data_IF_306539225710
#
_entry.id   IF_306539225710
#
_cell.length_a   1.000
_cell.length_b   1.000
_cell.length_c   1.000
_cell.angle_alpha   90.00
_cell.angle_beta   90.00
_cell.angle_gamma   90.00
#
_symmetry.space_group_name_H-M   'P 1'
#
loop_
_entity.id
_entity.type
_entity.pdbx_description
1 polymer ?
#
# COMPACT_ATOMS: atom_id res chain seq x y z
N UNK A 1 34.50 -19.97 73.18
CA UNK A 1 34.24 -18.43 72.62
C UNK A 1 35.12 -18.78 71.33
N UNK A 2 36.17 -18.84 70.61
CA UNK A 2 36.45 -19.05 69.30
C UNK A 2 35.79 -19.50 68.38
N UNK A 3 35.20 -21.18 68.85
CA UNK A 3 34.66 -21.75 67.96
C UNK A 3 33.05 -21.07 67.58
N UNK A 4 32.24 -20.37 68.34
CA UNK A 4 31.02 -20.14 68.03
C UNK A 4 31.14 -18.58 67.25
N UNK A 5 31.94 -17.68 67.62
CA UNK A 5 32.45 -16.85 66.80
C UNK A 5 32.87 -17.05 64.98
N UNK A 6 33.41 -18.09 64.59
CA UNK A 6 33.51 -19.11 63.39
C UNK A 6 32.55 -19.73 62.57
N UNK A 7 31.57 -20.13 63.60
CA UNK A 7 30.24 -20.93 63.19
C UNK A 7 29.40 -19.72 62.78
N UNK A 8 29.55 -18.56 63.71
CA UNK A 8 28.57 -17.15 62.95
C UNK A 8 29.20 -16.78 62.11
N UNK A 9 30.12 -16.63 61.65
CA UNK A 9 30.76 -16.26 60.59
C UNK A 9 30.87 -17.02 59.50
N UNK A 10 30.79 -18.27 59.48
CA UNK A 10 30.29 -19.11 58.49
C UNK A 10 28.79 -18.99 57.91
N UNK A 11 27.73 -18.54 59.30
CA UNK A 11 26.64 -18.49 58.85
C UNK A 11 26.44 -16.70 58.11
N UNK A 12 26.80 -16.15 58.74
CA UNK A 12 26.75 -14.83 57.99
C UNK A 12 27.40 -14.64 56.36
N UNK A 13 28.54 -15.61 56.36
CA UNK A 13 28.98 -15.78 55.04
C UNK A 13 28.15 -16.10 53.86
N UNK A 14 27.36 -17.06 54.82
CA UNK A 14 26.33 -18.29 53.73
C UNK A 14 25.26 -17.32 53.41
N UNK A 15 24.89 -16.11 54.36
CA UNK A 15 23.74 -15.85 54.27
C UNK A 15 23.54 -14.58 53.34
N UNK A 16 24.80 -13.74 53.38
CA UNK A 16 25.00 -12.99 52.34
C UNK A 16 25.10 -13.48 50.97
N UNK A 17 25.88 -14.80 50.65
CA UNK A 17 25.74 -15.01 49.52
C UNK A 17 24.57 -15.23 48.64
N UNK A 18 23.54 -15.93 49.98
CA UNK A 18 22.10 -16.29 49.46
C UNK A 18 21.44 -15.24 49.14
N UNK A 19 21.41 -13.74 50.18
CA UNK A 19 20.78 -12.83 49.77
C UNK A 19 21.39 -12.65 48.32
N UNK A 20 22.53 -12.35 47.78
CA UNK A 20 23.31 -11.75 46.91
C UNK A 20 22.93 -12.24 45.80
N UNK A 21 22.56 -13.46 46.02
CA UNK A 21 21.92 -14.65 44.81
C UNK A 21 20.41 -14.51 44.48
N UNK A 22 19.61 -14.53 45.38
CA UNK A 22 18.44 -13.43 45.30
C UNK A 22 17.86 -12.28 44.96
N UNK A 23 18.98 -11.82 45.43
CA UNK A 23 19.20 -10.14 44.32
C UNK A 23 19.58 -10.29 43.21
N UNK A 24 20.17 -10.79 42.57
CA UNK A 24 20.64 -11.16 40.96
C UNK A 24 19.44 -11.57 40.42
N UNK A 25 19.24 -12.77 41.27
CA UNK A 25 17.99 -13.71 40.35
C UNK A 25 16.91 -12.62 40.45
N UNK A 26 16.36 -11.75 41.73
CA UNK A 26 15.31 -11.46 41.43
C UNK A 26 15.60 -9.90 39.93
N UNK A 27 16.55 -9.52 40.02
CA UNK A 27 16.91 -8.45 38.94
C UNK A 27 16.53 -8.79 37.40
N UNK A 28 17.48 -9.68 37.46
CA UNK A 28 17.47 -11.22 35.94
C UNK A 28 15.95 -11.60 35.79
N UNK A 29 15.29 -11.77 37.08
CA UNK A 29 13.61 -12.26 36.75
C UNK A 29 13.42 -11.00 36.29
N UNK A 30 13.22 -10.21 36.86
CA UNK A 30 12.64 -8.43 36.77
C UNK A 30 12.73 -8.10 35.01
N UNK A 31 13.59 -8.12 34.95
CA UNK A 31 14.30 -7.88 33.29
C UNK A 31 13.95 -8.39 31.90
N UNK A 32 13.55 -10.02 32.62
CA UNK A 32 13.80 -10.73 31.69
C UNK A 32 11.75 -10.68 32.05
N UNK A 33 11.29 -10.94 32.90
CA UNK A 33 9.77 -10.71 32.56
C UNK A 33 9.03 -9.68 32.15
N UNK A 34 9.59 -8.44 32.74
CA UNK A 34 9.25 -7.05 32.08
C UNK A 34 9.19 -6.68 30.58
N UNK A 35 10.20 -7.10 30.00
CA UNK A 35 10.83 -6.76 28.28
C UNK A 35 9.71 -7.46 27.38
N UNK A 36 9.23 -6.73 27.10
CA UNK A 36 8.02 -7.32 25.69
C UNK A 36 8.55 -7.79 24.60
N UNK A 37 8.32 -9.55 24.38
CA UNK A 37 9.74 -9.77 23.81
C UNK A 37 8.47 -10.95 22.59
N UNK A 38 8.39 -10.92 21.55
CA UNK A 38 7.80 -11.68 20.26
C UNK A 38 8.51 -12.71 19.55
N UNK A 39 8.54 -13.90 19.38
CA UNK A 39 9.36 -14.61 18.10
C UNK A 39 7.97 -14.53 16.83
N UNK A 40 7.06 -14.14 17.14
CA UNK A 40 6.01 -13.74 15.95
C UNK A 40 5.92 -12.43 15.36
N UNK A 41 7.00 -12.01 14.87
CA UNK A 41 6.77 -11.08 14.27
C UNK A 41 7.26 -11.38 12.25
N UNK A 42 6.50 -10.50 11.78
CA UNK A 42 6.15 -10.76 10.13
C UNK A 42 6.98 -9.31 9.82
N UNK A 43 8.08 -9.47 8.51
CA UNK A 43 8.28 -8.55 7.93
C UNK A 43 7.17 -8.05 6.57
N UNK A 44 6.77 -6.94 6.38
CA UNK A 44 6.01 -6.44 5.86
C UNK A 44 5.92 -5.58 4.96
N UNK A 45 5.26 -5.49 3.58
CA UNK A 45 5.89 -4.03 2.45
C UNK A 45 4.06 -4.08 1.84
N UNK A 46 4.41 -2.32 1.16
CA UNK A 46 3.05 -2.01 0.51
C UNK A 46 3.18 -3.00 -1.10
N UNK A 47 2.12 -3.34 -0.85
CA UNK A 47 2.18 -4.52 -2.67
C UNK A 47 1.42 -3.93 -3.42
N UNK A 48 1.89 -3.00 -4.50
CA UNK A 48 0.73 -2.50 -5.46
C UNK A 48 0.82 -2.86 -6.62
N UNK A 49 -0.59 -3.05 -6.34
CA UNK A 49 -1.44 -4.04 -7.57
C UNK A 49 -1.43 -2.85 -9.01
N UNK A 50 -1.18 -3.48 -9.86
CA UNK A 50 -1.05 -3.04 -11.59
C UNK A 50 -1.96 -3.73 -11.82
N UNK A 51 -3.15 -2.68 -11.83
CA UNK A 51 -4.03 -2.81 -13.35
C UNK A 51 -4.05 -1.81 -14.73
N UNK A 52 -4.74 -2.37 -15.85
CA UNK A 52 -4.66 -1.42 -17.06
C UNK A 52 -6.07 -0.73 -17.09
N UNK A 53 -5.52 0.57 -17.14
CA UNK A 53 -6.67 1.77 -17.64
C UNK A 53 -7.65 1.24 -18.35
N UNK A 54 -7.12 0.86 -19.59
CA UNK A 54 -7.39 0.52 -21.18
C UNK A 54 -7.25 -1.37 -21.23
N UNK A 55 -8.45 -1.74 -21.82
CA UNK A 55 -8.31 -3.39 -22.25
C UNK A 55 -7.76 -3.31 -23.53
N UNK A 56 -7.41 -4.74 -24.27
CA UNK A 56 -6.53 -4.62 -24.95
C UNK A 56 -5.86 -6.19 -24.75
N UNK A 57 -5.29 -6.53 -26.34
CA UNK A 57 -4.17 -7.84 -26.13
C UNK A 57 -2.99 -6.96 -25.27
N UNK A 58 -2.24 -7.98 -24.73
CA UNK A 58 -1.12 -7.51 -24.43
C UNK A 58 0.19 -8.07 -25.94
N UNK A 59 0.85 -6.59 -26.71
CA UNK A 59 1.87 -6.35 -27.64
C UNK A 59 3.11 -6.89 -27.04
N UNK A 60 3.56 -6.46 -25.89
CA UNK A 60 4.75 -6.60 -25.12
C UNK A 60 4.53 -6.25 -23.49
N UNK A 61 5.70 -7.53 -23.05
CA UNK A 61 5.80 -7.59 -21.48
C UNK A 61 7.26 -7.06 -21.86
N UNK A 62 7.55 -6.38 -20.56
CA UNK A 62 9.30 -5.38 -20.28
C UNK A 62 9.92 -5.99 -19.21
N UNK A 63 9.31 -6.47 -18.37
CA UNK A 63 9.94 -7.19 -17.19
C UNK A 63 9.38 -8.83 -17.06
N UNK A 64 10.47 -8.87 -16.08
CA UNK A 64 10.25 -10.62 -15.29
C UNK A 64 9.73 -10.68 -14.41
N UNK A 65 9.70 -12.05 -13.70
CA UNK A 65 9.11 -12.02 -12.11
C UNK A 65 10.48 -11.83 -11.57
N UNK A 66 10.20 -11.06 -9.84
CA UNK A 66 11.37 -11.11 -9.38
C UNK A 66 12.72 -10.06 -9.61
N UNK A 67 12.15 -8.75 -10.83
CA UNK A 67 13.03 -8.26 -11.82
C UNK A 67 12.81 -6.74 -10.58
N UNK A 68 14.12 -5.99 -10.30
CA UNK A 68 13.67 -4.49 -9.98
C UNK A 68 13.27 -4.02 -11.25
N UNK A 69 12.23 -2.69 -10.75
CA UNK A 69 12.27 -1.69 -11.75
C UNK A 69 12.36 -0.39 -10.75
N UNK A 70 12.23 0.72 -10.84
CA UNK A 70 12.05 2.11 -11.02
C UNK A 70 10.54 2.56 -11.02
N UNK A 71 10.23 3.70 -10.39
CA UNK A 71 9.32 4.45 -11.19
C UNK A 71 9.13 4.78 -12.50
N UNK A 72 8.20 4.33 -13.36
CA UNK A 72 8.67 5.38 -14.17
C UNK A 72 8.68 4.03 -15.59
N UNK A 73 9.47 2.90 -14.92
CA UNK A 73 9.60 1.82 -15.91
C UNK A 73 8.47 1.37 -16.68
N UNK A 74 8.55 0.78 -18.05
CA UNK A 74 7.69 0.06 -18.76
C UNK A 74 7.47 -1.51 -18.24
N UNK A 75 6.31 -1.46 -17.93
CA UNK A 75 5.73 -3.04 -17.31
C UNK A 75 5.27 -4.23 -18.64
N UNK A 76 4.37 -3.37 -18.87
CA UNK A 76 4.06 -4.20 -20.08
C UNK A 76 3.28 -3.05 -21.04
N UNK A 77 2.72 -3.48 -22.38
CA UNK A 77 2.49 -2.70 -23.44
C UNK A 77 1.24 -3.56 -23.86
N UNK A 78 -0.32 -2.90 -23.86
CA UNK A 78 -1.18 -3.26 -24.52
C UNK A 78 -0.91 -2.76 -26.44
N UNK A 79 -1.71 -3.72 -27.09
CA UNK A 79 -1.59 -2.91 -28.94
C UNK A 79 -2.53 -1.72 -29.11
N UNK A 80 -1.78 -0.69 -29.31
CA UNK A 80 -1.77 0.50 -29.52
C UNK A 80 -2.86 1.06 -30.95
N UNK A 81 -2.94 -0.15 -31.75
CA UNK A 81 -3.21 0.19 -33.07
C UNK A 81 -5.03 0.74 -33.33
N UNK A 82 -5.74 0.14 -32.18
CA UNK A 82 -6.96 0.82 -32.48
C UNK A 82 -6.86 1.80 -31.53
N UNK A 83 -6.59 2.09 -30.97
CA UNK A 83 -6.33 3.53 -29.72
C UNK A 83 -5.91 4.70 -30.47
N UNK A 84 -4.82 4.19 -31.79
CA UNK A 84 -4.61 5.25 -32.48
C UNK A 84 -5.34 5.60 -33.40
N UNK A 85 -6.33 4.87 -34.01
CA UNK A 85 -7.32 4.83 -34.87
C UNK A 85 -8.24 6.34 -34.21
N UNK A 86 -8.49 5.40 -33.25
CA UNK A 86 -9.41 6.21 -32.21
C UNK A 86 -9.50 8.04 -32.50
N UNK A 87 -7.84 8.27 -31.61
CA UNK A 87 -7.26 9.23 -31.57
C UNK A 87 -7.23 10.10 -33.18
N UNK A 88 -7.26 9.41 -34.36
CA UNK A 88 -6.89 10.05 -35.66
C UNK A 88 -8.55 10.29 -35.97
N UNK A 89 -9.53 9.55 -35.86
CA UNK A 89 -10.88 9.88 -35.84
C UNK A 89 -11.49 11.12 -34.92
N UNK A 90 -11.14 10.81 -33.53
CA UNK A 90 -11.40 12.63 -32.65
C UNK A 90 -10.88 13.48 -33.20
N UNK A 91 -9.44 13.35 -33.83
CA UNK A 91 -8.89 15.09 -34.92
C UNK A 91 -9.82 15.29 -35.53
N UNK A 92 -10.40 14.48 -36.51
CA UNK A 92 -10.61 14.79 -37.65
C UNK A 92 -12.13 15.02 -36.86
N UNK A 93 -12.84 14.67 -36.14
CA UNK A 93 -14.12 15.28 -36.15
C UNK A 93 -14.03 16.75 -35.23
N UNK A 94 -12.77 16.88 -34.34
CA UNK A 94 -12.55 17.83 -33.98
C UNK A 94 -12.29 19.18 -35.04
N UNK A 95 -11.61 18.81 -36.18
CA UNK A 95 -11.07 20.05 -37.46
C UNK A 95 -12.95 19.80 -37.90
N UNK A 96 -13.87 19.20 -38.21
CA UNK A 96 -15.13 19.31 -38.66
C UNK A 96 -15.73 20.29 -38.02
N UNK A 97 -16.02 20.05 -36.59
CA UNK A 97 -16.40 20.78 -35.77
C UNK A 97 -16.08 22.35 -35.51
N UNK A 98 -14.58 22.49 -35.49
CA UNK A 98 -13.90 23.75 -35.74
C UNK A 98 -14.70 24.47 -37.02
N UNK A 99 -14.65 24.07 -38.22
CA UNK A 99 -15.09 24.99 -39.36
C UNK A 99 -16.36 25.04 -39.44
N UNK A 100 -17.69 23.98 -38.35
CA UNK A 100 -19.17 24.40 -38.42
C UNK A 100 -19.09 25.59 -37.48
N UNK A 101 -17.95 25.45 -36.57
CA UNK A 101 -18.20 26.92 -35.33
C UNK A 101 -17.58 27.70 -36.33
N UNK A 102 -16.58 28.27 -36.94
CA UNK A 102 -16.08 29.42 -37.46
C UNK A 102 -17.45 29.52 -38.88
N UNK A 103 -18.34 28.80 -39.47
CA UNK A 103 -18.80 28.95 -40.04
C UNK A 103 -20.05 29.92 -39.60
N UNK A 104 -20.30 29.12 -38.32
CA UNK A 104 -21.85 29.82 -37.86
C UNK A 104 -21.78 31.08 -37.15
N UNK A 105 -20.61 31.27 -36.57
CA UNK A 105 -19.83 32.38 -36.13
C UNK A 105 -20.22 33.37 -37.28
N UNK A 106 -19.17 33.16 -38.18
CA UNK A 106 -19.36 34.41 -39.17
C UNK A 106 -20.95 34.76 -39.81
N UNK A 107 -21.58 33.96 -39.94
CA UNK A 107 -23.31 34.31 -40.75
C UNK A 107 -23.79 35.03 -39.75
N UNK A 108 -23.38 34.57 -37.73
CA UNK A 108 -24.01 35.29 -36.52
C UNK A 108 -23.15 36.86 -36.69
N UNK A 109 -21.95 36.74 -37.09
CA UNK A 109 -21.64 38.19 -37.28
C UNK A 109 -22.12 38.74 -38.06
N UNK A 110 -22.46 38.14 -39.25
CA UNK A 110 -22.55 39.20 -40.63
C UNK A 110 -24.21 39.69 -40.48
N UNK A 111 -25.59 38.59 -40.04
CA UNK A 111 -26.54 39.27 -39.56
C UNK A 111 -26.58 40.31 -38.39
N UNK A 112 -25.69 40.23 -37.52
CA UNK A 112 -25.64 41.19 -36.49
C UNK A 112 -25.09 42.62 -36.66
N UNK A 113 -24.17 42.61 -38.22
CA UNK A 113 -24.07 43.92 -38.81
C UNK A 113 -25.30 44.87 -39.82
N UNK A 114 -26.29 43.99 -40.29
CA UNK A 114 -27.23 44.47 -40.99
C UNK A 114 -28.33 45.08 -39.76
N UNK A 115 -28.33 45.94 -39.31
CA UNK A 115 -29.36 46.71 -38.42
C UNK A 115 -30.53 47.04 -39.56
N UNK A 116 -31.99 46.54 -38.78
CA UNK A 116 -32.69 47.21 -39.45
C UNK A 116 -33.66 46.43 -40.21
N UNK A 117 -33.25 45.52 -40.98
CA UNK A 117 -33.88 44.55 -42.08
C UNK A 117 -33.79 43.30 -41.95
N UNK A 118 -33.38 42.98 -40.87
CA UNK A 118 -33.51 41.28 -39.77
C UNK A 118 -34.30 41.31 -38.58
N UNK A 119 -34.97 40.45 -38.49
CA UNK A 119 -35.74 40.79 -37.44
C UNK A 119 -34.80 40.17 -35.64
N UNK A 120 -35.25 40.84 -35.21
CA UNK A 120 -34.15 40.48 -33.87
C UNK A 120 -34.34 38.95 -33.17
N UNK A 121 -35.05 38.46 -34.12
CA UNK A 121 -35.61 36.53 -33.56
C UNK A 121 -34.80 35.39 -34.25
N UNK A 122 -34.69 36.07 -35.87
CA UNK A 122 -33.12 35.77 -36.77
C UNK A 122 -31.60 36.30 -36.11
N UNK A 123 -31.62 37.29 -35.32
CA UNK A 123 -30.36 37.66 -34.89
C UNK A 123 -30.03 36.59 -33.32
N UNK A 124 -31.04 36.43 -32.81
CA UNK A 124 -30.77 35.54 -31.41
C UNK A 124 -30.73 33.84 -31.52
N UNK A 125 -31.51 33.93 -32.63
CA UNK A 125 -31.30 32.17 -33.32
C UNK A 125 -30.04 31.94 -34.20
N UNK A 126 -28.96 32.81 -34.89
CA UNK A 126 -28.08 32.76 -35.42
C UNK A 126 -27.08 32.85 -34.17
N UNK A 127 -26.98 34.10 -33.50
CA UNK A 127 -26.55 33.89 -31.85
C UNK A 127 -26.55 32.46 -31.21
N UNK A 128 -27.72 31.73 -30.97
CA UNK A 128 -27.83 30.47 -30.23
C UNK A 128 -27.10 29.39 -30.99
N UNK A 129 -27.23 29.61 -32.42
CA UNK A 129 -26.44 28.39 -33.22
C UNK A 129 -25.69 28.37 -33.22
N UNK A 130 -24.95 29.92 -33.24
CA UNK A 130 -23.08 29.75 -32.98
C UNK A 130 -22.47 29.74 -31.61
N UNK A 131 -23.27 29.39 -30.79
CA UNK A 131 -22.70 29.17 -29.01
C UNK A 131 -23.15 27.72 -29.29
N UNK A 132 -23.89 27.22 -29.91
CA UNK A 132 -24.04 25.86 -29.78
C UNK A 132 -22.83 25.37 -30.43
N UNK A 133 -22.74 25.59 -31.79
CA UNK A 133 -21.51 25.21 -32.24
C UNK A 133 -20.21 25.28 -31.65
N UNK A 134 -20.07 26.28 -30.85
CA UNK A 134 -18.84 26.54 -29.82
C UNK A 134 -18.50 25.40 -29.00
N UNK A 135 -20.15 25.41 -28.63
CA UNK A 135 -19.78 23.70 -27.23
C UNK A 135 -19.47 23.00 -27.69
N UNK A 136 -20.28 22.35 -28.84
CA UNK A 136 -19.98 21.38 -29.85
C UNK A 136 -18.56 21.14 -30.07
N UNK A 137 -17.82 21.91 -30.62
CA UNK A 137 -16.15 22.28 -30.84
C UNK A 137 -15.39 21.84 -29.85
N UNK A 138 -15.90 22.48 -28.47
CA UNK A 138 -15.51 22.08 -27.05
C UNK A 138 -15.40 20.78 -26.64
N UNK A 139 -16.80 19.77 -26.81
CA UNK A 139 -16.95 18.97 -26.91
C UNK A 139 -15.69 17.45 -27.48
N UNK A 140 -16.17 18.05 -28.90
CA UNK A 140 -14.83 17.50 -29.43
C UNK A 140 -13.63 17.51 -29.40
N UNK A 141 -12.77 18.38 -28.78
CA UNK A 141 -11.41 18.76 -28.19
C UNK A 141 -11.49 17.80 -26.52
N UNK A 142 -12.50 17.98 -25.90
CA UNK A 142 -12.65 17.01 -24.78
C UNK A 142 -12.57 15.36 -24.68
N UNK A 143 -13.03 14.82 -26.56
CA UNK A 143 -13.28 13.83 -27.20
C UNK A 143 -11.56 13.29 -27.67
N UNK A 144 -10.95 14.27 -27.94
CA UNK A 144 -9.93 14.32 -28.35
C UNK A 144 -8.65 13.67 -27.67
N UNK A 145 -8.87 14.47 -26.32
CA UNK A 145 -8.01 14.84 -25.12
C UNK A 145 -8.28 13.54 -24.39
N UNK A 146 -9.15 12.32 -24.36
CA UNK A 146 -9.79 11.63 -23.79
C UNK A 146 -9.09 10.19 -24.12
N UNK A 147 -9.05 11.02 -26.09
CA UNK A 147 -8.48 9.56 -27.04
C UNK A 147 -7.23 9.34 -26.84
N UNK A 148 -6.37 10.37 -26.52
CA UNK A 148 -5.24 10.54 -26.61
C UNK A 148 -4.82 10.05 -25.15
N UNK A 149 -5.41 10.10 -23.43
CA UNK A 149 -4.96 9.91 -22.85
C UNK A 149 -4.87 7.99 -22.74
N UNK A 150 -6.05 7.75 -23.35
CA UNK A 150 -6.20 6.15 -23.07
C UNK A 150 -5.19 5.65 -24.44
N UNK A 151 -4.55 6.41 -24.98
CA UNK A 151 -3.23 6.07 -26.25
C UNK A 151 -2.45 5.76 -25.47
N UNK A 152 -1.82 6.72 -24.33
CA UNK A 152 -1.12 7.02 -23.43
C UNK A 152 -1.01 6.01 -22.48
N UNK A 153 -2.14 5.18 -21.83
CA UNK A 153 -2.54 4.08 -20.99
C UNK A 153 -2.16 3.10 -21.60
N UNK A 154 -2.11 2.41 -23.06
CA UNK A 154 -1.61 1.31 -23.27
C UNK A 154 -0.43 1.02 -22.56
N UNK A 155 0.24 2.20 -22.39
CA UNK A 155 1.89 1.53 -22.12
C UNK A 155 1.69 1.71 -20.86
N UNK A 156 1.57 0.44 -19.81
CA UNK A 156 1.49 0.42 -18.48
C UNK A 156 2.92 0.46 -17.65
N UNK A 157 2.88 1.39 -16.30
CA UNK A 157 4.05 1.52 -16.00
C UNK A 157 4.50 1.97 -14.50
N UNK A 158 5.43 1.39 -13.92
CA UNK A 158 5.69 1.00 -12.41
C UNK A 158 5.30 2.63 -11.57
N UNK A 159 4.53 2.83 -10.70
CA UNK A 159 4.06 4.01 -9.91
C UNK A 159 5.05 3.74 -8.69
N UNK A 160 6.21 2.72 -8.33
CA UNK A 160 6.92 2.84 -7.47
C UNK A 160 8.43 1.80 -7.93
N UNK A 161 9.09 2.32 -6.83
CA UNK A 161 10.70 1.18 -7.07
C UNK A 161 10.57 0.28 -6.24
N UNK A 162 10.42 -0.81 -7.02
CA UNK A 162 10.59 -1.97 -6.31
C UNK A 162 10.91 -3.70 -6.97
N UNK A 163 10.26 -4.59 -6.40
CA UNK A 163 10.22 -5.78 -7.11
C UNK A 163 9.40 -6.11 -7.97
N UNK A 164 9.33 -6.38 -9.54
CA UNK A 164 7.49 -7.13 -9.52
C UNK A 164 8.12 -8.30 -9.04
N UNK A 165 6.32 -8.97 -8.67
CA UNK A 165 5.95 -9.82 -8.36
C UNK A 165 4.45 -10.53 -9.27
N UNK A 166 4.33 -11.74 -9.20
CA UNK A 166 3.13 -12.31 -9.59
C UNK A 166 2.39 -11.66 -10.80
N UNK A 167 3.66 -11.78 -11.95
CA UNK A 167 3.65 -11.63 -13.14
C UNK A 167 3.05 -12.65 -13.73
N UNK A 168 1.69 -12.50 -14.42
CA UNK A 168 0.59 -13.89 -14.66
C UNK A 168 0.62 -12.81 -16.40
N UNK A 169 1.09 -12.46 -16.77
CA UNK A 169 1.05 -11.91 -17.84
C UNK A 169 2.06 -12.14 -19.08
N UNK A 170 1.41 -12.31 -20.38
CA UNK A 170 2.54 -12.72 -21.35
C UNK A 170 1.73 -11.90 -22.55
N UNK A 171 2.79 -11.75 -23.82
CA UNK A 171 2.55 -11.24 -24.82
C UNK A 171 1.14 -12.14 -25.57
N UNK A 172 0.53 -11.20 -26.41
CA UNK A 172 -0.78 -12.14 -26.42
C UNK A 172 -1.75 -12.64 -25.82
N UNK A 173 -1.73 -12.44 -24.28
CA UNK A 173 -3.35 -12.57 -23.66
C UNK A 173 -4.08 -10.94 -23.46
N UNK A 174 -4.85 -11.13 -23.08
CA UNK A 174 -5.77 -9.90 -23.23
C UNK A 174 -6.16 -9.29 -21.88
N UNK A 175 -5.25 -8.27 -21.66
CA UNK A 175 -5.50 -7.29 -20.63
C UNK A 175 -6.98 -6.38 -20.42
N UNK A 176 -7.68 -6.77 -19.29
CA UNK A 176 -9.19 -6.13 -18.85
C UNK A 176 -8.49 -4.85 -17.67
N UNK A 177 -9.47 -3.65 -18.37
CA UNK A 177 -9.17 -2.41 -17.78
C UNK A 177 -9.84 -2.75 -16.05
N UNK A 178 -8.92 -2.53 -14.90
CA UNK A 178 -9.19 -2.83 -13.52
C UNK A 178 -8.66 -4.02 -13.00
N UNK A 179 -8.28 -4.45 -13.96
CA UNK A 179 -7.92 -6.42 -13.46
C UNK A 179 -6.55 -6.23 -13.28
N UNK A 180 -5.96 -6.85 -11.85
CA UNK A 180 -4.47 -6.86 -11.48
C UNK A 180 -4.02 -7.77 -12.35
N UNK A 181 -2.38 -7.68 -12.97
CA UNK A 181 -2.29 -8.28 -14.34
C UNK A 181 -0.56 -8.55 -13.34
N UNK A 182 0.05 -7.79 -12.89
CA UNK A 182 1.44 -7.40 -12.13
C UNK A 182 1.08 -6.92 -11.09
N UNK A 183 1.63 -7.32 -9.99
CA UNK A 183 2.17 -6.85 -8.52
C UNK A 183 3.71 -6.43 -8.03
N UNK A 184 3.76 -5.08 -7.26
CA UNK A 184 5.27 -4.23 -7.27
C UNK A 184 5.13 -4.62 -5.47
N UNK A 185 6.59 -5.08 -5.45
CA UNK A 185 6.75 -4.84 -3.65
C UNK A 185 7.42 -3.84 -3.62
N UNK A 186 6.98 -2.48 -3.27
CA UNK A 186 7.09 -0.91 -3.05
C UNK A 186 8.62 -1.45 -1.66
N UNK A 187 9.83 -1.22 -2.15
CA UNK A 187 11.37 -1.35 -1.65
C UNK A 187 11.28 0.04 -0.39
N UNK A 188 10.88 0.95 -0.36
CA UNK A 188 10.86 1.87 0.56
C UNK A 188 9.59 1.61 1.66
N UNK A 189 8.52 0.74 1.30
CA UNK A 189 7.72 0.66 2.35
C UNK A 189 7.49 -0.39 3.18
N UNK A 190 8.97 -1.42 3.87
CA UNK A 190 9.25 -2.04 4.58
C UNK A 190 9.08 -1.81 6.37
N UNK A 191 8.11 -3.04 7.05
CA UNK A 191 7.45 -2.30 8.09
C UNK A 191 8.13 -4.02 9.00
N UNK A 192 8.11 -4.13 10.49
CA UNK A 192 7.85 -5.15 10.92
C UNK A 192 6.30 -4.86 11.58
N UNK A 193 5.75 -6.52 11.57
CA UNK A 193 4.50 -6.40 12.82
C UNK A 193 4.86 -7.34 13.70
N UNK A 194 5.15 -7.32 14.94
CA UNK A 194 4.76 -8.39 15.74
C UNK A 194 3.99 -8.40 16.88
N UNK A 195 3.48 -9.57 16.60
CA UNK A 195 2.46 -10.00 17.77
C UNK A 195 2.73 -10.33 19.50
N UNK A 196 2.26 -9.25 20.00
CA UNK A 196 2.41 -9.54 21.55
C UNK A 196 1.18 -9.88 22.21
N UNK A 197 1.55 -10.49 22.93
CA UNK A 197 0.79 -11.04 24.32
C UNK A 197 -0.26 -9.59 24.92
N UNK A 198 -1.40 -9.72 24.97
CA UNK A 198 -2.10 -8.37 25.74
C UNK A 198 -0.99 -8.25 27.20
N UNK A 199 -1.19 -9.51 27.49
CA UNK A 199 -0.51 -9.11 28.65
C UNK A 199 0.76 -8.16 29.27
N UNK A 200 1.45 -7.86 27.80
CA UNK A 200 2.43 -6.78 27.98
C UNK A 200 2.55 -5.77 27.05
N UNK A 201 1.08 -5.76 26.28
CA UNK A 201 0.80 -4.35 26.09
C UNK A 201 1.09 -3.29 26.96
N UNK A 202 0.57 -3.47 28.18
CA UNK A 202 1.06 -2.23 29.02
C UNK A 202 2.64 -1.71 29.27
N UNK A 203 3.50 -2.36 28.55
CA UNK A 203 4.79 -2.14 28.97
C UNK A 203 5.48 -1.43 27.03
N UNK A 204 4.48 -1.65 26.19
CA UNK A 204 4.41 -0.85 24.64
C UNK A 204 3.99 0.46 24.72
N UNK A 205 4.76 1.50 24.18
CA UNK A 205 4.37 2.36 23.91
C UNK A 205 4.40 2.89 22.61
N UNK A 206 3.70 3.56 21.94
CA UNK A 206 4.50 4.52 20.36
C UNK A 206 5.80 5.21 20.35
N UNK A 207 6.72 4.92 19.73
CA UNK A 207 7.99 5.54 19.35
C UNK A 207 8.96 4.88 20.40
N UNK A 208 8.96 3.57 21.08
CA UNK A 208 9.97 2.81 22.16
C UNK A 208 10.88 2.47 20.45
N UNK A 209 12.14 2.33 21.07
CA UNK A 209 12.73 1.13 20.45
C UNK A 209 13.24 -0.35 20.12
N UNK A 210 12.46 -0.82 19.27
CA UNK A 210 12.36 -2.42 19.26
C UNK A 210 13.41 -2.84 18.28
N UNK A 211 14.06 -4.07 18.84
CA UNK A 211 15.46 -4.65 18.08
C UNK A 211 14.62 -6.04 17.49
N UNK A 212 15.55 -6.03 16.22
CA UNK A 212 13.99 -6.94 15.31
C UNK A 212 15.27 -8.09 15.20
N UNK A 213 15.39 -8.87 14.98
CA UNK A 213 16.46 -10.29 14.75
C UNK A 213 15.53 -11.04 13.44
N UNK A 214 15.90 -11.19 12.28
CA UNK A 214 15.19 -11.76 11.49
C UNK A 214 15.78 -12.92 11.11
N UNK A 215 14.92 -14.43 11.09
CA UNK A 215 15.53 -15.72 10.88
C UNK A 215 16.14 -16.09 9.58
N UNK A 216 17.27 -16.28 9.57
CA UNK A 216 18.23 -16.78 8.43
C UNK A 216 19.21 -15.54 8.50
N UNK A 217 19.67 -14.22 9.28
CA UNK A 217 20.35 -13.08 8.97
C UNK A 217 21.11 -13.06 11.00
N UNK A 218 21.84 -12.68 10.60
CA UNK A 218 22.83 -12.54 11.96
C UNK A 218 22.43 -11.26 12.22
N UNK A 219 22.55 -10.34 11.58
CA UNK A 219 22.56 -8.83 11.59
C UNK A 219 21.09 -8.71 12.65
N UNK A 220 21.07 -7.86 13.62
CA UNK A 220 20.00 -7.27 13.76
C UNK A 220 19.31 -5.96 13.21
N UNK A 221 18.18 -5.60 13.55
CA UNK A 221 17.86 -4.38 12.80
C UNK A 221 17.33 -3.36 13.65
N UNK A 222 17.29 -1.89 14.25
CA UNK A 222 16.42 -1.11 14.89
C UNK A 222 15.55 -0.67 14.19
N UNK A 223 14.53 -0.18 14.88
CA UNK A 223 13.22 0.07 14.55
C UNK A 223 12.49 0.60 15.70
N UNK A 224 11.27 1.24 15.43
CA UNK A 224 10.71 1.77 16.63
C UNK A 224 9.04 1.58 16.84
N UNK A 225 8.66 1.43 17.64
CA UNK A 225 7.06 1.27 17.88
C UNK A 225 6.29 2.31 16.96
N UNK A 226 5.70 2.21 15.67
CA UNK A 226 4.78 3.35 14.77
C UNK A 226 3.25 3.19 15.08
N UNK A 227 2.90 2.01 15.76
CA UNK A 227 1.32 1.81 16.39
C UNK A 227 1.21 0.57 16.68
N UNK A 228 0.23 0.52 17.69
CA UNK A 228 -0.34 -0.75 18.14
C UNK A 228 -1.63 -0.78 17.72
N UNK A 229 -1.84 -2.05 17.19
CA UNK A 229 -3.37 -2.16 17.01
C UNK A 229 -4.64 -2.42 18.16
N UNK A 230 -5.72 -1.23 17.29
CA UNK A 230 -7.14 -0.98 18.15
C UNK A 230 -7.68 -2.02 17.95
N UNK A 231 -7.63 -3.33 16.89
CA UNK A 231 -9.10 -4.06 16.83
C UNK A 231 -8.33 -5.07 16.70
N UNK A 232 -9.05 -6.89 17.14
CA UNK A 232 -8.68 -8.12 17.20
C UNK A 232 -10.21 -8.97 16.75
N UNK A 233 -9.81 -9.59 15.36
CA UNK A 233 -11.20 -10.38 15.06
C UNK A 233 -10.82 -10.93 16.38
N UNK A 234 -13.02 -10.90 16.60
CA UNK A 234 -13.45 -12.11 17.74
C UNK A 234 -14.29 -13.04 16.45
N UNK A 235 -13.11 -14.31 17.04
CA UNK A 235 -13.85 -15.71 16.28
C UNK A 235 -15.49 -15.79 16.74
N UNK A 236 -16.04 -15.32 17.69
CA UNK A 236 -17.42 -15.14 17.83
C UNK A 236 -18.25 -14.23 17.15
N UNK A 237 -17.64 -13.62 16.64
CA UNK A 237 -18.46 -12.35 15.97
C UNK A 237 -18.67 -13.02 14.25
N UNK A 238 -18.13 -13.62 14.10
CA UNK A 238 -18.43 -14.65 12.79
C UNK A 238 -20.08 -15.00 12.91
N UNK A 239 -20.53 -14.18 11.69
CA UNK A 239 -22.12 -14.39 11.61
C UNK A 239 -22.41 -15.62 10.72
N UNK A 240 -22.98 -16.74 11.51
CA UNK A 240 -23.18 -17.61 10.79
C UNK A 240 -24.44 -17.72 9.64
N UNK A 241 -24.40 -18.52 8.62
CA UNK A 241 -25.64 -18.43 7.14
C UNK A 241 -26.82 -17.76 7.58
N UNK A 242 -27.06 -17.67 8.69
CA UNK A 242 -28.42 -17.46 9.54
C UNK A 242 -28.59 -15.83 9.84
N UNK A 243 -27.13 -15.25 10.18
CA UNK A 243 -27.17 -13.78 10.42
C UNK A 243 -27.35 -13.67 11.79
N UNK A 244 -27.22 -15.14 12.95
CA UNK A 244 -26.50 -15.06 13.89
C UNK A 244 -25.44 -15.51 14.20
N UNK A 245 -24.82 -14.39 15.77
CA UNK A 245 -23.42 -15.32 16.15
C UNK A 245 -23.53 -16.93 16.25
N UNK A 246 -22.06 -17.06 15.90
CA UNK A 246 -21.99 -18.06 15.98
C UNK A 246 -20.83 -18.15 17.27
N UNK A 247 -21.55 -18.67 18.13
CA UNK A 247 -20.73 -18.63 20.06
C UNK A 247 -20.21 -20.02 20.09
N UNK A 248 -19.16 -20.27 19.76
CA UNK A 248 -18.25 -21.45 19.92
C UNK A 248 -18.45 -21.36 21.31
N UNK A 249 -18.77 -22.50 22.47
CA UNK A 249 -18.92 -23.00 23.55
C UNK A 249 -17.72 -23.55 24.03
N UNK A 250 -16.25 -22.69 24.23
CA UNK A 250 -15.26 -23.13 24.29
C UNK A 250 -14.40 -23.00 26.03
N UNK A 251 -15.20 -24.30 25.95
CA UNK A 251 -14.33 -24.87 27.34
C UNK A 251 -12.50 -24.94 27.23
N UNK A 252 -12.01 -23.38 27.15
CA UNK A 252 -10.60 -23.91 26.93
C UNK A 252 -10.37 -23.91 28.63
N UNK A 253 -9.91 -25.12 28.96
CA UNK A 253 -8.90 -25.05 30.23
C UNK A 253 -7.85 -24.43 30.78
N UNK A 254 -7.33 -23.55 29.74
CA UNK A 254 -6.25 -22.64 29.87
C UNK A 254 -6.59 -21.13 28.86
N UNK A 255 -6.98 -20.19 29.53
CA UNK A 255 -7.84 -18.90 28.67
C UNK A 255 -5.81 -18.43 28.16
N UNK A 256 -6.09 -18.52 26.90
CA UNK A 256 -4.66 -17.92 25.92
C UNK A 256 -4.74 -17.04 25.39
N UNK A 257 -3.81 -15.86 25.95
CA UNK A 257 -3.69 -14.67 26.10
C UNK A 257 -3.54 -14.50 24.66
N UNK A 258 -4.85 -13.17 24.13
CA UNK A 258 -4.88 -12.74 22.51
C UNK A 258 -3.58 -12.26 22.50
N UNK A 259 -3.29 -12.03 20.65
CA UNK A 259 -2.30 -11.27 20.27
C UNK A 259 -2.70 -10.12 19.68
N UNK A 260 -1.74 -9.33 19.85
CA UNK A 260 -2.03 -7.94 19.25
C UNK A 260 -1.09 -7.44 18.45
N UNK A 261 -1.45 -6.96 17.18
CA UNK A 261 -0.37 -6.75 16.40
C UNK A 261 0.18 -5.12 16.60
N UNK A 262 1.56 -5.45 16.71
CA UNK A 262 2.48 -3.63 17.05
C UNK A 262 3.06 -3.42 15.81
N UNK A 263 2.56 -2.41 14.91
CA UNK A 263 3.93 -1.89 13.65
C UNK A 263 4.79 -1.53 14.08
N UNK A 264 5.74 -2.09 13.74
CA UNK A 264 7.33 -1.15 13.70
C UNK A 264 8.13 -0.69 12.97
N UNK A 265 8.18 0.33 12.54
CA UNK A 265 8.75 1.01 11.51
C UNK A 265 10.64 0.77 11.90
N UNK A 266 11.08 0.83 10.29
CA UNK A 266 12.30 0.64 10.44
C UNK A 266 13.28 1.48 10.23
N UNK A 267 14.03 1.64 11.06
CA UNK A 267 14.93 3.39 10.96
C UNK A 267 16.17 2.71 9.97
N UNK A 268 16.82 2.01 10.18
CA UNK A 268 17.80 1.83 9.04
C UNK A 268 17.94 0.37 8.12
N UNK A 269 18.06 0.30 7.25
CA UNK A 269 18.09 -0.71 6.21
C UNK A 269 20.21 -1.15 6.11
N UNK A 270 20.12 -2.08 7.12
CA UNK A 270 21.69 -2.47 7.18
C UNK A 270 22.12 -3.14 5.34
N UNK A 271 23.04 -2.34 4.98
CA UNK A 271 23.24 -2.50 3.58
C UNK A 271 24.09 -4.21 3.56
N UNK A 272 23.05 -5.19 2.35
CA UNK A 272 23.32 -6.29 2.38
C UNK A 272 22.56 -7.19 2.90
N UNK A 273 21.10 -6.63 3.41
CA UNK A 273 20.15 -7.51 3.60
C UNK A 273 18.96 -7.05 2.61
N UNK A 274 18.86 -8.19 2.14
CA UNK A 274 17.84 -8.06 1.27
C UNK A 274 16.05 -8.56 1.76
N UNK A 275 15.46 -7.41 2.17
CA UNK A 275 14.02 -7.82 2.67
C UNK A 275 13.05 -8.64 2.01
N UNK A 276 12.72 -9.40 2.42
CA UNK A 276 11.50 -9.97 1.56
C UNK A 276 9.88 -9.75 2.52
N UNK A 277 8.98 -9.54 2.16
CA UNK A 277 8.08 -9.74 2.55
C UNK A 277 7.52 -11.25 2.62
N UNK A 278 7.32 -11.10 4.07
CA UNK A 278 6.93 -12.69 4.73
C UNK A 278 7.81 -13.51 5.76
N UNK A 279 9.20 -12.60 5.62
CA UNK A 279 10.33 -13.01 6.40
C UNK A 279 9.41 -13.52 7.89
N UNK A 280 10.12 -14.23 8.80
CA UNK A 280 9.52 -14.15 10.12
C UNK A 280 10.79 -13.38 10.88
N UNK A 281 10.28 -12.82 12.06
CA UNK A 281 11.15 -12.33 12.54
C UNK A 281 10.58 -12.39 14.75
N UNK A 282 12.09 -12.32 15.12
CA UNK A 282 11.80 -11.63 16.46
C UNK A 282 11.84 -10.27 17.10
N UNK A 283 11.12 -10.56 17.64
CA UNK A 283 11.08 -8.43 17.72
C UNK A 283 11.16 -8.64 19.95
N UNK A 284 12.05 -7.48 19.93
CA UNK A 284 11.77 -7.22 21.30
C UNK A 284 11.92 -5.56 21.51
N UNK A 285 11.19 -5.39 22.61
CA UNK A 285 10.96 -3.48 23.03
C UNK A 285 11.87 -3.49 23.77
N UNK A 286 12.60 -2.39 23.35
CA UNK A 286 13.57 -1.74 25.13
C UNK A 286 12.37 -1.08 25.84
N UNK A 287 12.83 -1.08 27.47
CA UNK A 287 11.98 -0.67 27.89
C UNK A 287 12.13 0.95 28.02
#
# INVERSE_FOLDING_TARGET
MKSLLSLLGRYALTLSAVAVATLVAFIFWKQYAQTPWTRDGRVRADVVQIAPDVSGPVSRVAVRDNQWVNRGDILYAIDPHWLKLAVLSSQADVEAKRHEMLMRQDAARRRAMIKGVISSEDIQQTGSAASIAAANYQGALTALELAQLNLAHATVRSPVDGYVTHLRLRPGDYATAGETKVAIVDAHSFWVVGYFEETKLSHIRVGKTAQISLMGFDSQLIGHVESIGRGIGDSNDETGGLGLPDVNPTFSWVRLAQRVPVRIQLDTMPAGIELVAGLSASVSIMP
#
